data_IF_955261120589
#
_entry.id   IF_955261120589
#
_cell.length_a   1.000
_cell.length_b   1.000
_cell.length_c   1.000
_cell.angle_alpha   90.00
_cell.angle_beta   90.00
_cell.angle_gamma   90.00
#
_symmetry.space_group_name_H-M   'P 1'
#
loop_
_entity.id
_entity.type
_entity.pdbx_description
1 polymer ?
#
# COMPACT_ATOMS: atom_id res chain seq x y z
N UNK A 1 52.07 46.88 54.95
CA UNK A 1 50.35 46.70 55.71
C UNK A 1 50.12 44.88 55.89
N UNK A 2 50.20 44.26 57.07
CA UNK A 2 49.39 43.01 57.51
C UNK A 2 49.55 41.70 56.83
N UNK A 3 50.08 40.40 56.77
CA UNK A 3 50.13 40.06 57.88
C UNK A 3 50.24 38.47 57.24
N UNK A 4 50.99 37.92 57.86
CA UNK A 4 50.77 36.11 57.50
C UNK A 4 49.82 35.28 58.31
N UNK A 5 50.15 34.00 58.66
CA UNK A 5 50.99 33.09 57.76
C UNK A 5 49.83 31.51 58.27
N UNK A 6 50.57 30.28 58.27
CA UNK A 6 50.52 29.27 58.43
C UNK A 6 49.59 28.53 57.73
N UNK A 7 49.67 27.16 57.21
CA UNK A 7 50.82 25.94 57.53
C UNK A 7 50.25 24.96 57.50
N UNK A 8 50.49 23.53 56.69
CA UNK A 8 50.97 21.98 57.06
C UNK A 8 50.57 21.11 55.86
N UNK A 9 52.12 20.40 55.75
CA UNK A 9 52.25 19.31 55.12
C UNK A 9 51.87 18.42 56.15
N UNK A 10 51.87 17.16 55.63
CA UNK A 10 52.13 15.72 55.08
C UNK A 10 51.96 15.01 54.02
N UNK A 11 52.58 14.74 52.98
CA UNK A 11 53.43 12.96 53.09
C UNK A 11 52.81 12.02 52.91
N UNK A 12 53.65 11.06 52.46
CA UNK A 12 53.41 9.83 52.01
C UNK A 12 53.05 8.91 50.80
N UNK A 13 54.17 8.62 50.34
CA UNK A 13 54.36 7.50 49.54
C UNK A 13 53.64 7.38 48.00
N UNK A 14 54.46 7.21 46.94
CA UNK A 14 55.63 6.08 46.55
C UNK A 14 55.33 5.22 46.87
N UNK A 15 55.52 4.02 46.17
CA UNK A 15 55.34 2.52 45.71
C UNK A 15 54.05 2.40 44.43
N UNK A 16 54.29 1.73 43.57
CA UNK A 16 55.12 1.12 42.76
C UNK A 16 54.62 0.38 41.88
N UNK A 17 55.65 -0.18 40.84
CA UNK A 17 55.59 -1.02 40.41
C UNK A 17 54.74 -2.17 39.62
N UNK A 18 54.72 -2.55 38.72
CA UNK A 18 54.65 -3.87 38.01
C UNK A 18 53.20 -4.58 38.13
N UNK A 19 52.85 -4.31 37.32
CA UNK A 19 51.82 -5.11 36.31
C UNK A 19 51.45 -4.82 34.61
N UNK A 20 52.33 -5.51 34.07
CA UNK A 20 51.92 -5.08 32.74
C UNK A 20 52.25 -6.59 31.81
N UNK A 21 52.17 -7.89 32.54
CA UNK A 21 52.30 -9.27 32.02
C UNK A 21 51.34 -9.91 32.36
N UNK A 22 50.05 -9.67 31.24
CA UNK A 22 48.94 -10.28 31.49
C UNK A 22 47.70 -9.53 30.31
N UNK A 23 47.47 -10.62 29.45
CA UNK A 23 45.94 -9.74 28.74
C UNK A 23 45.99 -8.61 27.15
N UNK A 24 46.83 -9.57 26.55
CA UNK A 24 46.40 -8.88 24.86
C UNK A 24 46.82 -10.50 24.27
N UNK A 25 46.17 -11.75 24.70
CA UNK A 25 45.98 -12.68 23.97
C UNK A 25 44.55 -13.13 23.99
N UNK A 26 43.56 -12.53 22.66
CA UNK A 26 42.35 -12.49 22.68
C UNK A 26 42.19 -11.42 21.55
N UNK A 27 43.15 -11.91 20.01
CA UNK A 27 43.09 -11.54 18.86
C UNK A 27 42.53 -13.19 18.45
N UNK A 28 40.70 -13.45 18.88
CA UNK A 28 39.93 -14.23 18.28
C UNK A 28 39.23 -13.80 17.10
N UNK A 29 39.70 -14.33 16.28
CA UNK A 29 39.45 -13.41 14.69
C UNK A 29 38.01 -13.96 14.79
N UNK A 30 37.06 -13.05 14.66
CA UNK A 30 35.78 -12.82 14.40
C UNK A 30 36.06 -12.96 12.54
N UNK A 31 36.56 -14.80 12.73
CA UNK A 31 36.18 -14.67 10.94
C UNK A 31 34.54 -15.05 11.34
N UNK A 32 33.80 -14.19 11.30
CA UNK A 32 32.20 -14.48 11.07
C UNK A 32 32.62 -14.92 9.21
N UNK A 33 31.71 -16.29 9.05
CA UNK A 33 31.57 -17.30 7.48
C UNK A 33 31.55 -16.23 6.76
N UNK A 34 32.09 -15.23 6.01
CA UNK A 34 31.59 -14.77 4.76
C UNK A 34 32.26 -16.32 4.36
N UNK A 35 30.98 -17.02 3.85
CA UNK A 35 30.60 -17.01 2.90
C UNK A 35 30.90 -16.51 1.04
N UNK A 36 31.84 -16.66 0.76
CA UNK A 36 32.49 -16.55 -0.21
C UNK A 36 32.13 -16.79 -1.79
N UNK A 37 31.27 -16.23 -1.91
CA UNK A 37 30.47 -16.09 -3.43
C UNK A 37 31.17 -15.97 -4.46
N UNK A 38 32.45 -16.18 -4.31
CA UNK A 38 33.38 -15.61 -5.62
C UNK A 38 32.99 -16.80 -6.66
N UNK A 39 32.59 -17.86 -6.61
CA UNK A 39 32.11 -19.04 -6.98
C UNK A 39 30.72 -18.16 -8.52
N UNK A 40 29.97 -17.23 -7.87
CA UNK A 40 28.77 -17.16 -8.67
C UNK A 40 29.38 -15.74 -9.83
N UNK A 41 28.36 -16.24 -10.65
CA UNK A 41 28.32 -15.46 -12.28
C UNK A 41 27.98 -13.79 -11.52
N UNK A 42 28.33 -12.52 -11.98
CA UNK A 42 28.05 -11.01 -11.91
C UNK A 42 26.28 -11.19 -11.53
N UNK A 43 25.60 -11.78 -12.06
CA UNK A 43 24.18 -11.65 -11.67
C UNK A 43 23.75 -12.67 -10.26
N UNK A 44 24.57 -14.04 -10.41
CA UNK A 44 24.67 -14.84 -9.10
C UNK A 44 25.37 -14.10 -8.16
N UNK A 45 26.11 -13.07 -8.13
CA UNK A 45 26.39 -12.63 -6.91
C UNK A 45 25.54 -10.82 -6.62
N UNK A 46 24.85 -10.92 -7.63
CA UNK A 46 24.21 -9.21 -7.48
C UNK A 46 22.80 -10.15 -7.25
N UNK A 47 21.99 -11.48 -7.71
CA UNK A 47 21.00 -11.84 -6.59
C UNK A 47 21.54 -12.05 -5.29
N UNK A 48 22.36 -12.90 -4.71
CA UNK A 48 22.56 -12.98 -3.75
C UNK A 48 23.07 -12.02 -2.90
N UNK A 49 23.51 -10.77 -3.66
CA UNK A 49 23.62 -9.34 -2.45
C UNK A 49 22.53 -8.89 -2.21
N UNK A 50 21.51 -9.22 -3.23
CA UNK A 50 19.95 -8.65 -3.18
C UNK A 50 19.18 -9.50 -2.06
N UNK A 51 19.56 -10.97 -1.61
CA UNK A 51 19.03 -11.81 -1.01
C UNK A 51 19.85 -11.73 0.49
N UNK A 52 20.84 -10.82 0.53
CA UNK A 52 21.31 -10.78 1.82
C UNK A 52 20.48 -9.58 2.67
N UNK A 53 19.86 -8.77 2.31
CA UNK A 53 19.34 -7.58 2.90
C UNK A 53 17.77 -7.80 2.77
N UNK A 54 17.70 -7.98 3.95
CA UNK A 54 15.83 -8.09 4.19
C UNK A 54 15.28 -7.14 3.68
N UNK A 55 15.57 -5.99 3.57
CA UNK A 55 14.98 -4.69 2.71
C UNK A 55 14.89 -4.90 1.61
N UNK A 56 15.77 -5.81 0.52
CA UNK A 56 15.63 -5.84 -0.71
C UNK A 56 15.01 -6.63 -1.23
N UNK A 57 14.96 -7.78 -0.06
CA UNK A 57 14.19 -9.01 -0.21
C UNK A 57 12.27 -8.70 -0.14
N UNK A 58 12.37 -8.00 0.79
CA UNK A 58 10.66 -7.61 0.97
C UNK A 58 10.44 -6.29 0.04
N UNK A 59 11.33 -5.18 -0.14
CA UNK A 59 10.77 -4.14 -1.90
C UNK A 59 10.76 -5.17 -3.13
N UNK A 60 11.11 -6.65 -2.89
CA UNK A 60 11.13 -7.28 -4.31
C UNK A 60 10.59 -7.72 -4.25
N UNK A 61 9.73 -8.63 -2.92
CA UNK A 61 8.68 -9.20 -2.79
C UNK A 61 6.84 -8.62 -2.84
N UNK A 62 7.33 -7.05 -2.53
CA UNK A 62 6.09 -6.61 -2.72
C UNK A 62 6.14 -5.77 -4.15
N UNK A 63 7.60 -5.49 -4.72
CA UNK A 63 7.58 -5.11 -6.03
C UNK A 63 6.77 -6.45 -7.04
N UNK A 64 7.10 -7.20 -7.19
CA UNK A 64 6.82 -8.48 -7.62
C UNK A 64 5.14 -8.48 -7.45
N UNK A 65 4.61 -8.30 -6.03
CA UNK A 65 3.21 -8.47 -5.92
C UNK A 65 2.17 -7.09 -6.36
N UNK A 66 2.92 -6.16 -6.87
CA UNK A 66 2.09 -4.96 -7.28
C UNK A 66 2.10 -5.27 -8.98
N UNK A 67 3.31 -5.84 -9.12
CA UNK A 67 3.42 -6.02 -10.87
C UNK A 67 2.41 -7.13 -11.44
N UNK A 68 2.59 -8.37 -10.51
CA UNK A 68 1.01 -9.44 -11.02
C UNK A 68 -0.20 -8.35 -10.28
N UNK A 69 -0.39 -7.82 -9.39
CA UNK A 69 -2.09 -7.35 -9.95
C UNK A 69 -2.24 -6.38 -10.38
N UNK A 70 -1.24 -5.67 -10.93
CA UNK A 70 -1.68 -4.75 -12.08
C UNK A 70 -1.28 -6.00 -13.37
N UNK A 71 -0.57 -6.44 -13.91
CA UNK A 71 -1.17 -7.82 -14.50
C UNK A 71 -2.10 -8.53 -14.97
N UNK A 72 -2.75 -8.58 -13.86
CA UNK A 72 -4.05 -9.18 -13.53
C UNK A 72 -5.61 -8.22 -13.77
N UNK A 73 -5.02 -7.27 -13.31
CA UNK A 73 -5.95 -6.12 -13.59
C UNK A 73 -6.24 -5.86 -15.05
N UNK A 74 -4.75 -6.06 -16.10
CA UNK A 74 -4.62 -5.82 -17.07
C UNK A 74 -5.30 -7.06 -18.12
N UNK A 75 -5.27 -8.15 -17.72
CA UNK A 75 -5.55 -9.32 -18.61
C UNK A 75 -7.30 -8.73 -17.99
N UNK A 76 -7.88 -8.84 -16.99
CA UNK A 76 -9.50 -8.62 -16.37
C UNK A 76 -9.74 -7.80 -17.51
N UNK A 77 -9.19 -6.13 -18.11
CA UNK A 77 -9.54 -5.29 -18.57
C UNK A 77 -9.82 -5.67 -19.71
N UNK A 78 -8.86 -6.08 -20.67
CA UNK A 78 -8.85 -6.89 -21.92
C UNK A 78 -10.16 -7.27 -22.19
N UNK A 79 -10.34 -8.34 -21.07
CA UNK A 79 -11.61 -9.05 -21.35
C UNK A 79 -12.87 -8.52 -21.45
N UNK A 80 -12.79 -7.98 -20.62
CA UNK A 80 -13.79 -6.40 -20.33
C UNK A 80 -14.23 -5.53 -21.25
N UNK A 81 -13.29 -4.98 -22.14
CA UNK A 81 -13.51 -4.43 -23.11
C UNK A 81 -13.68 -4.71 -24.62
N UNK A 82 -13.70 -6.03 -24.42
CA UNK A 82 -14.39 -7.34 -25.70
C UNK A 82 -15.96 -7.20 -25.10
N UNK A 83 -16.32 -7.07 -23.92
CA UNK A 83 -17.81 -7.30 -23.19
C UNK A 83 -18.52 -5.86 -23.49
N UNK A 84 -17.99 -4.31 -23.36
CA UNK A 84 -18.87 -3.87 -23.95
C UNK A 84 -18.71 -3.15 -25.15
N UNK A 85 -19.56 -1.37 -24.98
CA UNK A 85 -20.00 -0.99 -26.43
C UNK A 85 -18.80 -0.16 -26.65
N UNK A 86 -17.89 -0.15 -27.76
CA UNK A 86 -17.22 0.45 -28.31
C UNK A 86 -17.56 2.22 -27.70
N UNK A 87 -16.48 3.11 -27.12
CA UNK A 87 -16.44 4.34 -27.19
C UNK A 87 -15.54 4.80 -25.87
N UNK A 88 -15.78 3.77 -24.76
CA UNK A 88 -15.07 4.16 -23.18
C UNK A 88 -13.55 5.10 -23.09
N UNK A 89 -13.48 5.71 -22.45
CA UNK A 89 -11.85 6.39 -22.80
C UNK A 89 -11.13 5.06 -22.48
N UNK A 90 -10.07 4.89 -23.47
CA UNK A 90 -9.03 3.77 -22.91
C UNK A 90 -9.25 2.55 -23.94
N UNK A 91 -10.97 2.27 -24.25
CA UNK A 91 -11.03 1.05 -25.22
C UNK A 91 -10.53 0.54 -26.31
N UNK A 92 -10.29 1.77 -26.99
CA UNK A 92 -9.26 1.53 -28.41
C UNK A 92 -7.82 0.97 -28.39
N UNK A 93 -7.15 1.34 -27.00
CA UNK A 93 -5.92 0.85 -26.81
C UNK A 93 -6.31 -0.59 -26.31
N UNK A 94 -7.20 -1.03 -25.20
CA UNK A 94 -8.03 -2.49 -24.67
C UNK A 94 -7.88 -3.54 -26.12
N UNK A 95 -8.58 -3.03 -26.75
CA UNK A 95 -8.85 -3.44 -27.81
C UNK A 95 -8.21 -4.03 -28.97
N UNK A 96 -6.90 -3.53 -28.81
CA UNK A 96 -5.87 -3.76 -30.13
C UNK A 96 -4.41 -4.30 -29.35
N UNK A 97 -4.57 -4.88 -27.73
CA UNK A 97 -4.01 -5.84 -27.46
C UNK A 97 -3.81 -7.21 -27.25
N UNK A 98 -3.28 -7.53 -28.31
CA UNK A 98 -3.51 -9.69 -28.32
C UNK A 98 -4.24 -10.11 -26.83
N UNK A 99 -5.36 -10.79 -26.97
CA UNK A 99 -5.67 -11.79 -25.90
C UNK A 99 -4.67 -12.92 -25.22
N UNK A 100 -4.52 -12.24 -24.24
CA UNK A 100 -3.32 -13.45 -23.90
C UNK A 100 -4.25 -14.73 -22.80
N UNK A 101 -3.65 -15.92 -23.91
CA UNK A 101 -4.18 -17.61 -23.33
C UNK A 101 -4.16 -17.89 -22.23
N UNK A 102 -5.29 -17.73 -21.16
CA UNK A 102 -4.82 -17.80 -19.77
C UNK A 102 -5.47 -18.95 -19.31
N UNK A 103 -5.05 -19.68 -18.28
CA UNK A 103 -5.70 -20.45 -17.74
C UNK A 103 -7.30 -20.30 -17.28
N UNK A 104 -7.90 -21.21 -17.12
CA UNK A 104 -9.75 -21.84 -17.80
C UNK A 104 -10.17 -21.19 -15.63
N UNK A 105 -9.04 -21.25 -14.87
CA UNK A 105 -9.67 -20.54 -13.50
C UNK A 105 -10.00 -18.98 -13.77
N UNK A 106 -8.67 -18.59 -14.28
CA UNK A 106 -8.61 -17.22 -14.77
C UNK A 106 -10.08 -16.59 -15.32
N UNK A 107 -10.03 -17.11 -16.34
CA UNK A 107 -11.04 -16.65 -17.24
C UNK A 107 -12.66 -16.90 -16.51
N UNK A 108 -13.11 -17.97 -15.76
CA UNK A 108 -13.59 -18.11 -14.73
C UNK A 108 -13.96 -16.88 -13.87
N UNK A 109 -12.59 -16.36 -13.23
CA UNK A 109 -12.75 -15.50 -12.09
C UNK A 109 -13.24 -14.00 -12.80
N UNK A 110 -12.47 -14.16 -13.73
CA UNK A 110 -12.87 -12.61 -14.38
C UNK A 110 -14.40 -12.84 -15.35
N UNK A 111 -14.57 -13.67 -15.47
CA UNK A 111 -16.32 -13.75 -15.92
C UNK A 111 -17.10 -13.34 -14.38
N UNK A 112 -16.92 -13.71 -13.61
CA UNK A 112 -17.02 -13.43 -12.25
C UNK A 112 -17.29 -12.05 -11.87
N UNK A 113 -15.96 -11.19 -12.33
CA UNK A 113 -16.12 -9.92 -12.08
C UNK A 113 -16.26 -8.95 -12.65
N UNK A 114 -16.72 -10.03 -14.17
CA UNK A 114 -16.90 -8.93 -15.42
C UNK A 114 -18.74 -8.78 -15.69
N UNK A 115 -19.25 -9.86 -15.32
CA UNK A 115 -21.14 -9.81 -15.58
C UNK A 115 -21.40 -10.47 -14.06
N UNK A 116 -22.63 -9.46 -13.72
CA UNK A 116 -23.77 -10.30 -12.81
C UNK A 116 -23.78 -11.09 -13.71
N UNK A 117 -23.47 -12.34 -13.07
CA UNK A 117 -24.04 -14.05 -13.82
C UNK A 117 -24.96 -13.65 -13.25
N UNK A 118 -26.32 -13.99 -14.96
CA UNK A 118 -27.51 -14.41 -14.38
C UNK A 118 -27.81 -16.06 -13.90
N UNK A 119 -28.18 -16.68 -12.84
CA UNK A 119 -28.25 -17.68 -12.04
C UNK A 119 -27.57 -18.72 -12.11
N UNK A 120 -26.10 -18.61 -12.24
CA UNK A 120 -25.57 -19.63 -11.90
C UNK A 120 -24.18 -20.18 -10.77
N UNK A 121 -23.49 -18.90 -10.81
CA UNK A 121 -22.59 -18.90 -9.51
C UNK A 121 -23.26 -19.17 -7.96
N UNK A 122 -23.14 -19.51 -7.84
CA UNK A 122 -23.05 -18.97 -5.66
C UNK A 122 -22.77 -18.14 -5.51
N UNK A 123 -24.03 -17.27 -4.97
CA UNK A 123 -23.79 -16.17 -4.14
C UNK A 123 -22.41 -15.71 -3.40
N UNK A 124 -22.13 -16.98 -2.99
CA UNK A 124 -21.02 -16.39 -2.56
C UNK A 124 -19.36 -16.62 -2.92
N UNK A 125 -19.17 -17.60 -4.26
CA UNK A 125 -18.16 -17.61 -5.32
C UNK A 125 -18.46 -16.08 -5.86
N UNK A 126 -19.17 -15.46 -6.12
CA UNK A 126 -19.51 -14.14 -6.69
C UNK A 126 -18.70 -13.03 -5.92
N UNK A 127 -19.43 -12.74 -4.65
CA UNK A 127 -18.91 -11.87 -3.47
C UNK A 127 -17.29 -12.45 -3.45
N UNK A 128 -16.39 -13.46 -3.31
CA UNK A 128 -15.23 -14.19 -3.32
C UNK A 128 -14.71 -13.54 -4.04
N UNK A 129 -15.08 -13.20 -6.12
CA UNK A 129 -14.58 -12.77 -6.57
C UNK A 129 -14.31 -11.46 -6.86
N UNK A 130 -15.59 -10.75 -6.76
CA UNK A 130 -15.65 -9.10 -6.11
C UNK A 130 -14.58 -8.73 -5.13
N UNK A 131 -14.61 -9.54 -4.35
CA UNK A 131 -13.47 -8.93 -2.74
C UNK A 131 -12.04 -9.15 -3.28
N UNK A 132 -11.59 -10.18 -3.98
CA UNK A 132 -10.31 -10.27 -5.00
C UNK A 132 -9.95 -9.46 -5.44
N UNK A 133 -11.26 -9.32 -6.72
CA UNK A 133 -11.03 -7.98 -7.80
C UNK A 133 -10.54 -6.34 -7.30
N UNK A 134 -11.73 -6.12 -5.98
CA UNK A 134 -11.17 -4.58 -5.66
C UNK A 134 -9.64 -4.63 -4.61
N UNK A 135 -9.30 -6.17 -4.01
CA UNK A 135 -8.49 -6.25 -3.16
C UNK A 135 -7.07 -6.24 -3.83
N UNK A 136 -7.13 -6.87 -5.76
CA UNK A 136 -5.73 -6.57 -6.06
C UNK A 136 -6.12 -5.34 -6.87
N UNK A 137 -6.91 -3.94 -7.36
CA UNK A 137 -7.21 -2.94 -7.11
C UNK A 137 -6.25 -2.04 -6.05
N UNK A 138 -6.99 -2.48 -5.07
CA UNK A 138 -6.06 -1.69 -3.74
C UNK A 138 -4.76 -1.88 -3.73
N UNK A 139 -4.07 -3.40 -3.91
CA UNK A 139 -2.47 -3.55 -3.78
C UNK A 139 -2.51 -3.05 -4.86
N UNK A 140 -3.00 -3.04 -6.19
CA UNK A 140 -2.33 -2.79 -7.25
C UNK A 140 -1.31 -0.71 -7.17
N UNK A 141 -2.62 0.21 -6.39
CA UNK A 141 -2.61 1.90 -6.69
C UNK A 141 -2.17 1.99 -5.32
N UNK A 142 -2.10 1.17 -3.89
CA UNK A 142 -2.18 1.59 -2.42
C UNK A 142 -1.34 1.16 -2.07
N UNK A 143 -0.47 0.54 -2.43
CA UNK A 143 1.09 -0.51 -1.74
C UNK A 143 1.88 0.42 -2.27
N UNK A 144 1.56 1.25 -3.08
CA UNK A 144 2.70 1.72 -3.71
C UNK A 144 2.90 2.97 -2.91
N UNK A 145 1.99 3.91 -2.54
CA UNK A 145 1.84 4.69 -1.28
C UNK A 145 2.27 4.38 0.49
N UNK A 146 2.50 3.11 0.56
CA UNK A 146 2.93 2.63 1.64
C UNK A 146 4.34 2.59 1.51
N UNK A 147 5.32 2.50 0.25
CA UNK A 147 6.53 2.29 0.14
C UNK A 147 7.34 2.97 1.15
N UNK A 148 7.33 4.35 1.18
CA UNK A 148 8.46 4.96 2.10
C UNK A 148 8.40 4.60 3.68
N UNK A 149 7.07 4.59 4.08
CA UNK A 149 7.33 3.03 5.89
C UNK A 149 7.85 2.33 5.67
N UNK A 150 7.52 1.44 4.83
CA UNK A 150 8.20 0.08 4.46
C UNK A 150 10.10 0.24 4.70
N UNK A 151 10.20 0.93 3.84
CA UNK A 151 11.51 1.24 3.86
C UNK A 151 11.75 1.81 5.03
N UNK A 152 11.83 2.73 5.72
CA UNK A 152 11.68 3.36 6.97
C UNK A 152 11.93 2.46 7.75
N UNK A 153 10.95 0.89 7.88
CA UNK A 153 11.06 0.23 9.12
C UNK A 153 12.13 -0.90 8.59
N UNK A 154 11.98 -1.10 7.13
CA UNK A 154 13.44 -2.01 7.14
C UNK A 154 14.84 -1.37 7.41
N UNK A 155 14.90 -0.12 7.52
CA UNK A 155 15.97 0.71 7.88
C UNK A 155 15.78 0.27 9.19
N UNK A 156 15.11 1.06 10.33
CA UNK A 156 15.12 0.67 11.49
C UNK A 156 15.59 -0.72 11.91
N UNK A 157 14.78 -1.38 11.22
CA UNK A 157 14.66 -3.18 11.31
C UNK A 157 16.16 -3.75 11.25
N UNK A 158 16.71 -3.29 10.20
CA UNK A 158 18.15 -3.41 9.84
C UNK A 158 18.87 -3.08 10.95
N UNK A 159 19.29 -2.23 11.62
CA UNK A 159 19.90 -1.19 12.42
C UNK A 159 19.80 -1.73 13.83
N UNK A 160 18.26 -2.00 14.31
CA UNK A 160 17.92 -2.71 15.21
C UNK A 160 18.90 -4.43 15.27
N UNK A 161 18.90 -5.11 14.02
CA UNK A 161 19.35 -6.51 13.85
C UNK A 161 21.01 -6.36 13.88
N UNK A 162 21.47 -5.01 13.35
CA UNK A 162 23.30 -4.94 13.69
C UNK A 162 23.46 -4.77 15.31
N UNK A 163 22.33 -4.33 16.02
CA UNK A 163 22.52 -3.90 17.34
C UNK A 163 22.16 -5.04 18.46
N UNK A 164 21.80 -6.36 17.45
CA UNK A 164 21.61 -7.24 18.20
C UNK A 164 20.08 -7.67 19.37
N UNK A 165 18.94 -6.70 18.86
CA UNK A 165 17.86 -6.21 19.40
C UNK A 165 17.02 -6.99 18.93
N UNK A 166 15.99 -7.68 19.49
CA UNK A 166 14.78 -8.30 18.98
C UNK A 166 13.95 -7.14 17.82
N UNK A 167 13.83 -8.02 16.64
CA UNK A 167 13.28 -7.40 15.39
C UNK A 167 11.87 -8.42 14.92
N UNK A 168 11.13 -7.50 14.91
CA UNK A 168 9.78 -8.34 13.95
C UNK A 168 10.07 -8.30 11.98
N UNK A 169 9.80 -9.08 11.24
CA UNK A 169 9.50 -9.42 9.93
C UNK A 169 8.79 -7.98 9.57
N UNK A 170 9.26 -6.90 8.45
CA UNK A 170 8.67 -6.08 8.11
C UNK A 170 7.50 -6.62 7.12
N UNK A 171 7.50 -7.66 6.85
CA UNK A 171 6.60 -8.64 5.98
C UNK A 171 4.89 -8.30 7.07
N UNK A 172 5.29 -8.08 8.93
CA UNK A 172 4.12 -7.56 9.34
C UNK A 172 3.17 -7.25 9.62
N UNK A 173 4.27 -6.02 9.14
CA UNK A 173 3.23 -4.52 8.96
C UNK A 173 2.83 -4.54 7.56
N UNK A 174 3.11 -5.18 6.86
CA UNK A 174 2.52 -5.06 5.70
C UNK A 174 1.03 -6.01 5.42
N UNK A 175 1.22 -7.33 6.22
CA UNK A 175 -0.05 -8.08 6.33
C UNK A 175 -0.93 -7.05 7.60
N UNK A 176 -0.75 -6.16 7.91
CA UNK A 176 -1.61 -5.42 8.81
C UNK A 176 -2.27 -4.40 7.96
N UNK A 177 -1.38 -3.31 7.46
CA UNK A 177 -1.94 -2.43 6.19
C UNK A 177 -2.73 -3.44 5.28
N UNK A 178 -2.06 -4.56 4.67
CA UNK A 178 -3.46 -5.08 3.36
C UNK A 178 -4.68 -5.79 4.40
N UNK A 179 -4.61 -6.43 5.94
CA UNK A 179 -5.50 -6.39 6.46
C UNK A 179 -7.21 -5.42 6.14
N UNK A 180 -6.55 -4.16 6.23
CA UNK A 180 -7.37 -3.10 6.25
C UNK A 180 -7.79 -3.29 4.98
N UNK A 181 -6.96 -3.51 3.96
CA UNK A 181 -7.35 -3.25 2.73
C UNK A 181 -8.56 -4.72 2.44
N UNK A 182 -8.32 -5.42 2.87
CA UNK A 182 -9.66 -6.98 2.60
C UNK A 182 -10.66 -6.08 2.98
N UNK A 183 -10.37 -5.53 4.40
CA UNK A 183 -11.45 -5.36 4.82
C UNK A 183 -12.47 -4.60 4.04
N UNK A 184 -11.76 -3.46 3.82
CA UNK A 184 -12.01 -2.81 2.78
C UNK A 184 -12.82 -2.74 1.49
N UNK A 185 -12.46 -4.01 1.08
CA UNK A 185 -12.23 -4.66 -0.56
C UNK A 185 -14.04 -5.71 0.15
N UNK A 186 -14.35 -6.45 1.15
CA UNK A 186 -15.46 -6.65 1.68
C UNK A 186 -16.46 -5.69 1.35
N UNK A 187 -16.40 -4.43 1.72
CA UNK A 187 -16.98 -3.60 2.13
C UNK A 187 -17.69 -2.96 0.50
N UNK A 188 -16.49 -2.89 -0.15
CA UNK A 188 -17.01 -2.18 -1.80
C UNK A 188 -17.74 -3.47 -2.63
N UNK A 189 -16.81 -4.63 -2.25
CA UNK A 189 -18.42 -5.60 -2.72
C UNK A 189 -19.78 -6.13 -2.82
N UNK A 190 -19.73 -5.96 -1.22
CA UNK A 190 -21.18 -5.47 -0.85
C UNK A 190 -21.83 -4.72 -1.42
N UNK A 191 -21.14 -3.57 -1.42
CA UNK A 191 -21.72 -2.16 -2.09
C UNK A 191 -22.29 -2.64 -3.59
N UNK A 192 -21.01 -2.84 -4.00
CA UNK A 192 -21.19 -3.42 -5.72
C UNK A 192 -22.52 -4.52 -5.90
N UNK A 193 -22.61 -5.01 -5.08
CA UNK A 193 -24.01 -6.14 -5.10
C UNK A 193 -25.17 -5.65 -4.74
N UNK A 194 -25.08 -4.80 -3.56
CA UNK A 194 -26.36 -3.99 -3.54
C UNK A 194 -26.89 -3.24 -4.42
N UNK A 195 -25.92 -2.20 -5.15
CA UNK A 195 -26.21 -1.54 -6.22
C UNK A 195 -26.76 -2.69 -7.55
N UNK A 196 -25.85 -3.87 -7.73
CA UNK A 196 -26.55 -4.42 -8.90
C UNK A 196 -27.41 -5.59 -8.34
N UNK A 197 -28.13 -5.42 -7.19
CA UNK A 197 -29.75 -6.09 -6.58
C UNK A 197 -30.72 -4.63 -6.74
N UNK A 198 -30.54 -3.43 -6.68
CA UNK A 198 -31.48 -2.34 -7.34
C UNK A 198 -31.62 -2.09 -8.53
N UNK A 199 -30.91 -2.39 -9.58
CA UNK A 199 -30.78 -2.21 -10.76
C UNK A 199 -30.97 -3.57 -11.27
N UNK A 200 -32.88 -3.71 -11.18
CA UNK A 200 -33.06 -5.18 -11.69
C UNK A 200 -32.76 -5.38 -13.10
N UNK A 201 -32.52 -4.89 -14.11
CA UNK A 201 -31.66 -5.28 -15.23
C UNK A 201 -30.83 -5.25 -15.90
N UNK A 202 -29.39 -5.33 -14.92
CA UNK A 202 -28.40 -6.05 -15.35
C UNK A 202 -27.47 -5.40 -16.09
N UNK A 203 -28.52 -4.38 -16.94
CA UNK A 203 -27.41 -3.66 -18.10
C UNK A 203 -26.71 -2.16 -17.35
N UNK A 204 -25.73 -1.90 -17.72
CA UNK A 204 -24.75 -0.82 -17.47
C UNK A 204 -25.57 0.57 -17.64
N UNK A 205 -27.13 0.53 -18.37
CA UNK A 205 -27.04 1.57 -18.89
C UNK A 205 -28.15 1.69 -18.40
N UNK A 206 -28.64 1.50 -16.86
CA UNK A 206 -30.03 1.08 -16.31
C UNK A 206 -29.93 3.08 -15.35
N UNK A 207 -30.79 3.78 -15.61
CA UNK A 207 -30.91 4.89 -15.12
C UNK A 207 -30.30 4.68 -13.38
N UNK A 208 -30.57 3.54 -12.78
CA UNK A 208 -30.27 3.59 -11.25
C UNK A 208 -28.81 3.12 -10.86
N UNK A 209 -28.22 2.52 -12.03
CA UNK A 209 -26.52 2.46 -12.12
C UNK A 209 -26.29 4.10 -12.18
N UNK A 210 -26.75 4.84 -13.38
CA UNK A 210 -26.30 6.05 -13.46
C UNK A 210 -26.72 7.10 -11.82
N UNK A 211 -27.60 6.34 -11.02
CA UNK A 211 -28.13 7.43 -10.33
C UNK A 211 -26.94 6.82 -9.18
N UNK A 212 -26.69 5.70 -8.83
CA UNK A 212 -25.81 5.26 -8.01
C UNK A 212 -24.43 5.63 -8.76
N UNK A 213 -23.67 5.77 -9.91
CA UNK A 213 -22.48 6.59 -9.97
C UNK A 213 -22.63 8.03 -9.38
N UNK A 214 -23.48 9.01 -10.13
CA UNK A 214 -23.51 10.01 -9.63
C UNK A 214 -23.73 10.57 -7.85
N UNK A 215 -24.42 9.68 -7.27
CA UNK A 215 -24.41 9.44 -5.64
C UNK A 215 -23.19 9.22 -5.17
N UNK A 216 -22.16 8.42 -5.69
CA UNK A 216 -20.70 7.75 -5.53
C UNK A 216 -19.90 8.87 -5.87
N UNK A 217 -20.00 9.91 -7.13
CA UNK A 217 -19.43 11.10 -7.58
C UNK A 217 -19.54 12.00 -6.51
N UNK A 218 -20.62 12.75 -6.20
CA UNK A 218 -21.54 13.57 -5.08
C UNK A 218 -20.82 13.56 -3.82
N UNK A 219 -20.85 12.17 -3.56
CA UNK A 219 -20.16 11.90 -1.81
C UNK A 219 -18.88 11.93 -1.91
N UNK A 220 -17.67 11.63 -3.19
CA UNK A 220 -16.45 11.64 -3.79
C UNK A 220 -16.11 12.80 -3.48
N UNK A 221 -16.68 13.80 -4.17
CA UNK A 221 -16.83 15.39 -4.09
C UNK A 221 -16.70 16.19 -3.19
N UNK A 222 -17.58 15.66 -2.10
CA UNK A 222 -17.89 16.36 -1.12
C UNK A 222 -16.90 15.96 0.05
N UNK A 223 -16.29 14.47 -0.10
CA UNK A 223 -15.29 13.59 0.95
C UNK A 223 -13.92 14.64 0.72
N UNK A 224 -13.54 15.27 -0.17
CA UNK A 224 -12.39 15.94 -1.10
C UNK A 224 -12.56 17.45 -0.33
N UNK A 225 -13.44 17.86 0.65
CA UNK A 225 -13.74 19.01 1.05
C UNK A 225 -13.60 18.93 2.50
N UNK A 226 -13.78 18.10 3.18
CA UNK A 226 -13.79 17.75 4.36
C UNK A 226 -12.60 17.68 4.83
N UNK A 227 -12.92 18.08 6.45
CA UNK A 227 -11.39 18.40 7.07
C UNK A 227 -11.25 17.22 7.77
N UNK A 228 -12.20 15.92 7.68
CA UNK A 228 -11.58 14.53 7.56
C UNK A 228 -10.86 13.64 6.67
N UNK A 229 -11.00 14.22 5.66
CA UNK A 229 -9.92 13.69 4.66
C UNK A 229 -8.76 14.65 4.51
N UNK A 230 -8.64 15.88 5.24
CA UNK A 230 -7.07 16.06 5.90
C UNK A 230 -6.58 15.87 6.70
N UNK A 231 -7.10 15.52 8.20
CA UNK A 231 -6.93 14.93 9.15
C UNK A 231 -5.89 13.49 8.41
N UNK A 232 -6.31 12.68 7.98
CA UNK A 232 -6.14 11.36 7.19
C UNK A 232 -5.17 11.78 6.68
N UNK A 233 -5.02 12.46 5.63
CA UNK A 233 -3.83 13.01 4.64
C UNK A 233 -2.77 13.62 4.89
N UNK A 234 -2.80 14.51 6.54
CA UNK A 234 -1.23 15.15 7.05
C UNK A 234 -1.21 13.47 7.85
N UNK A 235 -1.47 12.70 8.94
CA UNK A 235 -1.28 11.45 9.00
C UNK A 235 -0.79 10.60 8.31
N UNK A 236 -1.46 10.45 7.17
CA UNK A 236 -0.57 9.40 5.97
C UNK A 236 0.76 10.21 5.69
N UNK A 237 0.72 11.31 5.69
CA UNK A 237 2.22 12.14 5.39
C UNK A 237 3.28 11.73 6.22
N UNK A 238 2.91 11.74 7.23
CA UNK A 238 3.69 12.05 8.60
C UNK A 238 3.67 10.17 9.51
N UNK A 239 4.34 9.23 8.72
CA UNK A 239 3.66 7.83 9.24
C UNK A 239 5.39 8.01 10.13
N UNK A 240 6.58 8.72 10.04
CA UNK A 240 7.12 8.55 11.35
C UNK A 240 7.32 8.65 12.50
N UNK A 241 6.20 9.95 12.84
CA UNK A 241 5.62 10.19 14.46
C UNK A 241 5.57 8.92 15.16
N UNK A 242 4.68 8.07 13.86
CA UNK A 242 3.59 7.28 14.61
C UNK A 242 4.41 5.56 14.67
N UNK A 243 5.10 5.26 13.43
CA UNK A 243 6.12 4.26 13.75
C UNK A 243 7.57 4.10 14.90
N UNK A 244 8.16 5.99 15.45
CA UNK A 244 8.51 5.77 16.31
C UNK A 244 8.26 5.53 17.72
N UNK A 245 7.03 6.32 18.13
CA UNK A 245 6.30 6.13 19.07
C UNK A 245 5.57 4.49 19.51
N UNK A 246 5.50 3.99 18.63
CA UNK A 246 4.94 2.87 18.86
C UNK A 246 6.08 1.66 18.19
N UNK A 247 7.42 1.79 18.40
CA UNK A 247 7.99 0.74 17.95
C UNK A 247 7.59 -0.17 19.33
N UNK A 248 8.07 -1.67 18.43
CA UNK A 248 8.10 -2.89 19.42
C UNK A 248 8.95 -3.87 18.44
N UNK A 249 9.00 -4.86 19.88
CA UNK A 249 9.76 -6.41 20.10
C UNK A 249 8.85 -7.50 19.64
N UNK A 250 7.30 -6.72 19.38
CA UNK A 250 6.29 -7.53 19.51
C UNK A 250 5.47 -7.44 18.21
N UNK A 251 5.27 -8.97 17.68
CA UNK A 251 4.38 -8.86 16.13
C UNK A 251 2.97 -8.20 16.57
N UNK A 252 2.37 -8.50 17.76
CA UNK A 252 1.12 -8.04 17.53
C UNK A 252 1.13 -6.64 17.51
N UNK A 253 2.06 -5.66 17.90
CA UNK A 253 2.41 -4.21 17.89
C UNK A 253 2.51 -3.86 16.04
N UNK A 254 3.45 -4.21 15.98
CA UNK A 254 3.98 -4.33 14.17
C UNK A 254 2.54 -4.37 13.59
N UNK A 255 1.52 -5.46 13.64
CA UNK A 255 0.51 -5.51 13.25
C UNK A 255 -0.08 -4.34 13.07
N UNK A 256 -0.87 -4.14 13.99
CA UNK A 256 -1.41 -3.06 14.89
C UNK A 256 -1.01 -1.89 14.31
N UNK A 257 0.10 -1.33 13.57
CA UNK A 257 0.81 -0.20 13.68
C UNK A 257 0.66 -0.21 12.22
N UNK A 258 0.73 -1.52 11.22
CA UNK A 258 0.38 -1.57 9.66
C UNK A 258 -1.17 -1.51 9.58
N UNK A 259 -2.45 -1.81 10.72
CA UNK A 259 -3.62 -1.24 10.70
C UNK A 259 -3.87 0.16 10.90
N UNK A 260 -3.05 0.45 11.72
CA UNK A 260 -3.35 1.74 11.85
C UNK A 260 -3.16 2.54 10.61
N UNK A 261 -1.81 2.52 10.25
CA UNK A 261 -1.66 3.11 9.14
C UNK A 261 -2.36 2.78 7.76
N UNK A 262 -3.03 1.59 7.78
CA UNK A 262 -4.18 1.35 6.75
C UNK A 262 -5.67 1.56 6.96
N UNK A 263 -5.75 2.05 8.17
CA UNK A 263 -7.14 3.01 8.69
C UNK A 263 -6.96 4.22 8.17
N UNK A 264 -5.60 5.45 8.28
CA UNK A 264 -5.41 6.40 7.87
C UNK A 264 -5.41 6.61 6.24
N UNK A 265 -4.78 5.70 5.68
CA UNK A 265 -4.65 5.69 4.43
C UNK A 265 -6.12 5.24 3.69
N UNK A 266 -7.04 4.60 4.00
CA UNK A 266 -8.28 4.14 3.53
C UNK A 266 -9.00 5.30 3.59
N UNK A 267 -8.98 6.01 4.84
CA UNK A 267 -9.77 7.51 5.02
C UNK A 267 -9.53 8.77 3.97
N UNK A 268 -8.12 8.50 3.57
CA UNK A 268 -7.84 9.55 3.01
C UNK A 268 -8.07 9.12 1.43
N UNK A 269 -8.57 7.81 0.75
CA UNK A 269 -9.05 7.62 -0.48
C UNK A 269 -9.96 6.83 -0.83
N UNK A 270 -10.39 6.16 0.15
CA UNK A 270 -11.86 5.84 -0.17
C UNK A 270 -12.83 6.07 -1.14
N UNK A 271 -13.18 7.46 -0.70
CA UNK A 271 -13.84 8.43 -1.53
C UNK A 271 -13.85 8.15 -3.05
N UNK A 272 -12.58 8.26 -3.18
CA UNK A 272 -11.99 8.20 -4.63
C UNK A 272 -12.33 6.59 -4.64
N UNK A 273 -12.03 5.71 -4.66
CA UNK A 273 -12.47 4.41 -4.99
C UNK A 273 -14.19 4.52 -5.44
N UNK A 274 -14.69 5.09 -4.59
CA UNK A 274 -16.22 4.95 -4.97
C UNK A 274 -16.30 5.65 -6.52
N UNK A 275 -15.14 6.50 -7.37
CA UNK A 275 -15.43 6.48 -8.73
C UNK A 275 -15.79 5.46 -9.70
N UNK A 276 -14.81 4.32 -9.05
CA UNK A 276 -14.75 2.91 -9.85
C UNK A 276 -16.28 3.03 -10.09
N UNK A 277 -17.27 3.04 -9.18
CA UNK A 277 -18.88 2.92 -9.97
C UNK A 277 -19.18 3.56 -10.40
N UNK A 278 -18.93 4.69 -10.80
CA UNK A 278 -19.67 5.39 -11.89
C UNK A 278 -18.90 5.69 -13.02
N UNK A 279 -17.72 5.18 -13.55
CA UNK A 279 -16.77 4.28 -14.86
C UNK A 279 -17.19 3.27 -15.02
N UNK A 280 -17.54 2.45 -14.37
CA UNK A 280 -17.59 0.80 -14.20
C UNK A 280 -15.94 0.50 -13.67
N UNK A 281 -15.92 -0.80 -12.73
CA UNK A 281 -15.24 -1.11 -11.89
C UNK A 281 -13.96 -1.53 -12.37
N UNK A 282 -13.62 -1.65 -14.26
CA UNK A 282 -12.33 -2.29 -15.08
C UNK A 282 -12.23 -1.72 -16.16
N UNK A 283 -12.11 0.24 -16.15
CA UNK A 283 -11.92 0.90 -16.47
C UNK A 283 -10.23 1.11 -16.23
N UNK A 284 -9.31 0.50 -16.34
CA UNK A 284 -7.70 0.82 -16.53
C UNK A 284 -7.35 2.41 -16.07
N UNK A 285 -8.03 2.75 -17.11
CA UNK A 285 -7.16 4.26 -17.17
C UNK A 285 -7.87 4.63 -16.18
N UNK A 286 -8.90 4.74 -15.67
CA UNK A 286 -9.50 5.99 -14.48
C UNK A 286 -9.08 5.08 -13.31
N UNK A 287 -8.71 4.11 -13.29
CA UNK A 287 -7.78 2.93 -11.94
C UNK A 287 -6.57 3.96 -11.74
N UNK A 288 -5.92 3.69 -12.93
CA UNK A 288 -4.67 4.56 -13.10
C UNK A 288 -4.62 5.97 -13.05
N UNK A 289 -5.40 6.53 -13.22
CA UNK A 289 -5.62 8.17 -12.66
C UNK A 289 -5.81 8.11 -11.39
N UNK A 290 -6.52 7.56 -10.65
CA UNK A 290 -6.73 7.36 -9.16
C UNK A 290 -6.05 7.55 -8.80
N UNK A 291 -5.34 5.94 -8.62
CA UNK A 291 -3.94 5.68 -8.39
C UNK A 291 -3.05 6.66 -8.32
N UNK A 292 -2.39 7.70 -9.63
CA UNK A 292 -1.51 8.66 -9.61
C UNK A 292 -2.10 9.77 -8.86
N UNK A 293 -3.59 10.15 -9.17
CA UNK A 293 -3.86 11.55 -8.50
C UNK A 293 -3.74 11.14 -6.85
N UNK A 294 -4.11 9.56 -6.09
CA UNK A 294 -3.76 9.39 -4.90
C UNK A 294 -2.53 9.30 -4.29
N UNK A 295 -1.87 8.90 -5.20
CA UNK A 295 -0.52 9.06 -5.04
C UNK A 295 0.33 10.50 -5.07
N UNK A 296 0.04 11.32 -6.18
CA UNK A 296 0.09 13.07 -5.86
C UNK A 296 -0.24 13.84 -4.61
N UNK A 297 -1.68 14.02 -3.96
CA UNK A 297 -2.23 14.15 -2.99
C UNK A 297 -1.27 13.03 -1.74
N UNK A 298 -0.78 12.06 -1.65
CA UNK A 298 0.10 12.11 -0.60
C UNK A 298 1.42 12.36 -0.99
N UNK A 299 2.12 12.90 -1.95
CA UNK A 299 3.10 13.69 -1.58
C UNK A 299 3.68 14.98 -1.67
N UNK A 300 2.15 15.70 -2.69
CA UNK A 300 2.42 17.41 -2.49
C UNK A 300 1.74 18.16 -0.91
N UNK A 301 2.43 18.77 -0.62
CA UNK A 301 1.94 19.97 0.46
C UNK A 301 0.92 20.50 0.39
N UNK A 302 -0.20 20.34 0.54
CA UNK A 302 -1.46 21.15 0.29
C UNK A 302 -2.62 21.32 0.45
N UNK A 303 -3.71 21.73 0.30
CA UNK A 303 -5.30 21.56 -0.56
C UNK A 303 -5.79 21.75 -1.68
N UNK A 304 -4.90 22.37 -2.50
CA UNK A 304 -4.76 22.95 -3.97
C UNK A 304 -5.37 21.10 -4.77
N UNK A 305 -4.81 20.47 -4.78
CA UNK A 305 -5.10 19.02 -5.69
C UNK A 305 -6.12 18.28 -4.82
N UNK A 306 -6.65 18.22 -3.69
CA UNK A 306 -8.06 17.72 -3.29
C UNK A 306 -9.05 18.56 -3.57
N UNK A 307 -8.94 19.93 -4.00
CA UNK A 307 -9.84 20.72 -4.03
C UNK A 307 -9.94 20.63 -5.14
N UNK A 308 -9.11 21.10 -6.50
CA UNK A 308 -9.71 20.85 -7.96
C UNK A 308 -10.12 19.14 -8.10
N UNK A 309 -10.14 18.17 -7.37
CA UNK A 309 -10.44 16.96 -7.72
C UNK A 309 -11.70 16.71 -7.19
N UNK A 310 -12.18 17.32 -6.00
CA UNK A 310 -13.22 17.46 -5.44
C UNK A 310 -13.87 18.50 -6.62
N UNK A 311 -13.69 19.80 -7.04
CA UNK A 311 -14.35 20.46 -8.23
C UNK A 311 -14.63 19.48 -8.97
N UNK A 312 -13.73 18.93 -9.95
CA UNK A 312 -13.94 18.26 -10.84
C UNK A 312 -15.29 16.99 -10.81
N UNK A 313 -14.78 16.25 -9.50
CA UNK A 313 -16.18 15.28 -8.80
C UNK A 313 -17.67 15.29 -8.67
N UNK A 314 -17.55 17.21 -8.58
CA UNK A 314 -18.55 17.55 -8.38
C UNK A 314 -19.44 17.93 -9.78
N UNK A 315 -18.43 18.90 -10.63
CA UNK A 315 -18.90 19.24 -11.84
C UNK A 315 -19.44 17.41 -12.35
N UNK A 316 -18.67 16.51 -12.98
CA UNK A 316 -19.23 15.75 -13.19
C UNK A 316 -20.21 14.74 -12.39
N UNK A 317 -20.34 14.67 -11.39
CA UNK A 317 -21.33 14.78 -10.66
C UNK A 317 -22.73 15.16 -11.09
N UNK A 318 -22.69 16.40 -11.17
CA UNK A 318 -23.95 17.36 -11.88
C UNK A 318 -24.16 16.86 -13.51
N UNK A 319 -23.07 16.85 -14.11
CA UNK A 319 -23.43 16.66 -15.33
C UNK A 319 -23.88 15.07 -15.63
N UNK A 320 -23.33 13.93 -14.71
CA UNK A 320 -23.93 12.82 -15.06
C UNK A 320 -25.82 12.77 -14.28
N UNK A 321 -25.75 13.34 -13.69
CA UNK A 321 -27.72 13.48 -12.72
C UNK A 321 -28.09 14.39 -14.18
N UNK A 322 -27.59 15.19 -15.01
CA UNK A 322 -28.38 15.91 -16.22
C UNK A 322 -28.79 15.10 -17.05
N UNK A 323 -27.74 13.80 -17.26
CA UNK A 323 -27.83 12.80 -18.37
C UNK A 323 -28.96 11.51 -18.14
N UNK A 324 -28.84 11.41 -16.74
CA UNK A 324 -29.51 10.42 -15.92
C UNK A 324 -31.07 10.60 -16.00
N UNK A 325 -31.35 12.01 -15.64
CA UNK A 325 -32.70 12.82 -15.14
C UNK A 325 -33.46 12.56 -16.64
#
# INVERSE_FOLDING_TARGET
MRGGPSGLYPDIGQIGRLDQRGDSAHSIGMSGEQHDFSHLDRAGRAAAGVARSPRHAVMLTIGVGIGLAWFLLGAMAIRGAESRPAGAPGDMLLRNLPSLPLPDFLDRFFALCLAPAPFAAPTGLQAAALVVMWFLMAVATMLPSASPLIRTYCEIADTARIKGEPVVHPLVLVAGYLATWLGASVGFAVLMLAVYAFAGSGRMLDPAVGLAGAAALLVAGLYQFSGLKQACLEKCRNPFSILFANWSAKPGRIFRLGLEQGIWCLGCCWALMLVMFAVGAMNVFWMTLIGLFTLIEKQTTGRVASRVAGAILLVWAVALLLVSA
#
